data_IF_140575705572
#
_entry.id   IF_140575705572
#
_cell.length_a   1.000
_cell.length_b   1.000
_cell.length_c   1.000
_cell.angle_alpha   90.00
_cell.angle_beta   90.00
_cell.angle_gamma   90.00
#
_symmetry.space_group_name_H-M   'P 1'
#
loop_
_entity.id
_entity.type
_entity.pdbx_description
1 polymer ?
#
# COMPACT_ATOMS: atom_id res chain seq x y z
N UNK A 1 19.95 -2.00 7.06
CA UNK A 1 19.11 -1.94 5.85
C UNK A 1 18.58 -0.67 6.26
N UNK A 2 18.53 0.15 4.56
CA UNK A 2 18.18 1.27 4.36
C UNK A 2 16.63 1.39 3.61
N UNK A 3 16.05 0.41 3.15
CA UNK A 3 15.06 0.26 2.49
C UNK A 3 13.77 0.83 3.37
N UNK A 4 13.21 1.91 2.60
CA UNK A 4 11.72 2.44 2.90
C UNK A 4 10.79 2.03 2.33
N UNK A 5 10.77 1.13 1.27
CA UNK A 5 9.24 1.28 0.20
C UNK A 5 9.37 -0.37 0.54
N UNK A 6 7.69 -0.72 1.04
CA UNK A 6 7.15 -1.93 1.22
C UNK A 6 5.83 -2.20 0.01
N UNK A 7 5.92 -3.68 -0.32
CA UNK A 7 4.84 -4.22 -0.98
C UNK A 7 3.58 -4.66 -0.05
N UNK A 8 2.34 -4.18 0.08
CA UNK A 8 1.41 -5.03 0.53
C UNK A 8 0.49 -6.07 -0.16
N UNK A 9 0.73 -6.87 0.29
CA UNK A 9 0.13 -8.27 -0.39
C UNK A 9 -1.20 -8.95 0.06
N UNK A 10 -2.13 -9.70 -0.76
CA UNK A 10 -3.16 -10.28 -0.06
C UNK A 10 -4.29 -9.37 0.51
N UNK A 11 -3.84 -8.14 -0.27
CA UNK A 11 -5.50 -6.95 0.27
C UNK A 11 -6.77 -7.71 -0.57
N UNK A 12 -7.75 -7.88 -0.20
CA UNK A 12 -9.05 -8.11 -0.27
C UNK A 12 -9.40 -7.23 -1.32
N UNK A 13 -10.24 -7.80 -2.33
CA UNK A 13 -10.54 -6.79 -3.64
C UNK A 13 -11.23 -5.79 -3.37
N UNK A 14 -11.70 -5.61 -2.72
CA UNK A 14 -13.06 -4.69 -2.37
C UNK A 14 -12.50 -3.34 -1.69
N UNK A 15 -11.14 -3.60 -0.80
CA UNK A 15 -10.58 -2.44 -0.56
C UNK A 15 -10.64 -1.31 -1.47
N UNK A 16 -10.82 0.17 -0.95
CA UNK A 16 -10.45 0.99 -1.78
C UNK A 16 -8.73 1.60 -1.59
N UNK A 17 -8.36 3.16 -2.04
CA UNK A 17 -7.76 3.32 -1.89
C UNK A 17 -7.71 4.64 -0.50
N UNK A 18 -8.37 4.73 -0.50
CA UNK A 18 -9.28 5.97 0.89
C UNK A 18 -9.27 4.61 1.77
N UNK A 19 -9.97 3.68 1.72
CA UNK A 19 -10.03 2.50 3.19
C UNK A 19 -8.27 2.41 3.46
N UNK A 20 -7.62 1.48 2.59
CA UNK A 20 -6.14 1.53 3.11
C UNK A 20 -5.31 3.01 3.66
N UNK A 21 -5.71 3.93 2.93
CA UNK A 21 -5.46 5.18 3.55
C UNK A 21 -5.77 5.09 5.18
N UNK A 22 -6.86 5.62 5.10
CA UNK A 22 -7.51 5.58 6.61
C UNK A 22 -7.09 4.35 7.48
N UNK A 23 -6.99 3.12 7.33
CA UNK A 23 -6.34 2.76 7.93
C UNK A 23 -5.02 2.99 8.26
N UNK A 24 -4.01 3.45 7.21
CA UNK A 24 -2.54 3.49 7.60
C UNK A 24 -2.59 4.75 8.29
N UNK A 25 -3.01 5.72 8.29
CA UNK A 25 -3.49 7.23 8.79
C UNK A 25 -4.19 6.93 10.55
N UNK A 26 -4.42 5.83 11.10
CA UNK A 26 -4.89 5.64 11.63
C UNK A 26 -3.73 5.00 12.62
N UNK A 27 -2.95 4.88 12.37
CA UNK A 27 -1.48 4.45 13.23
C UNK A 27 0.29 4.87 12.84
N UNK A 28 0.22 5.14 11.18
CA UNK A 28 1.10 5.60 10.40
C UNK A 28 0.92 7.08 9.98
N UNK A 29 -0.25 8.11 10.53
CA UNK A 29 -0.03 9.10 9.68
C UNK A 29 1.45 10.19 9.90
N UNK A 30 1.60 10.77 8.72
CA UNK A 30 2.80 11.29 8.55
C UNK A 30 4.01 11.12 8.44
N UNK A 31 3.83 9.69 8.35
CA UNK A 31 5.07 9.07 8.59
C UNK A 31 5.62 7.97 7.45
N UNK A 32 4.64 8.15 6.06
CA UNK A 32 4.84 8.15 4.84
C UNK A 32 4.33 8.76 3.88
N UNK A 33 5.21 8.81 2.75
CA UNK A 33 5.44 9.98 1.50
C UNK A 33 4.58 9.57 0.36
N UNK A 34 4.28 8.31 0.00
CA UNK A 34 4.06 7.44 -0.75
C UNK A 34 3.09 6.58 -0.52
N UNK A 35 1.63 5.94 -1.36
CA UNK A 35 1.03 5.03 -1.23
C UNK A 35 0.17 5.35 -2.29
N UNK A 36 0.58 4.19 -2.97
CA UNK A 36 0.00 3.53 -3.92
C UNK A 36 -1.09 2.15 -3.57
N UNK A 37 -2.01 1.86 -4.20
CA UNK A 37 -3.47 0.73 -4.10
C UNK A 37 -3.56 0.81 -5.81
N UNK A 38 -3.13 -0.80 -6.45
CA UNK A 38 -3.30 -0.87 -7.75
C UNK A 38 -4.84 -1.23 -8.09
N UNK A 39 -5.38 -1.20 -8.74
CA UNK A 39 -6.92 -0.57 -9.60
C UNK A 39 -7.01 -1.50 -10.79
N UNK A 40 -7.64 -2.58 -10.88
CA UNK A 40 -8.38 -3.02 -11.85
C UNK A 40 -10.07 -2.23 -12.49
N UNK A 41 -9.32 -1.53 -13.32
CA UNK A 41 -10.76 -0.61 -14.07
C UNK A 41 -11.71 -1.15 -14.43
N UNK A 42 -11.26 -2.64 -15.12
CA UNK A 42 -12.33 -3.00 -15.65
C UNK A 42 -13.58 -3.83 -14.42
N UNK A 43 -13.09 -4.14 -13.50
CA UNK A 43 -13.44 -5.34 -12.76
C UNK A 43 -14.02 -4.35 -11.02
N UNK A 44 -13.58 -2.90 -11.42
CA UNK A 44 -13.96 -1.94 -10.35
C UNK A 44 -13.30 -2.39 -8.90
N UNK A 45 -12.02 -3.16 -8.97
CA UNK A 45 -11.58 -3.88 -7.59
C UNK A 45 -9.88 -3.71 -7.65
N UNK A 46 -9.28 -4.03 -6.36
CA UNK A 46 -7.73 -3.97 -6.62
C UNK A 46 -7.35 -4.94 -6.77
N UNK A 47 -6.17 -5.01 -7.46
CA UNK A 47 -5.47 -6.69 -7.74
C UNK A 47 -5.23 -7.20 -6.85
N UNK A 48 -5.03 -6.75 -5.19
CA UNK A 48 -4.60 -7.77 -3.90
C UNK A 48 -3.19 -7.34 -3.74
N UNK A 49 -2.98 -5.88 -4.70
CA UNK A 49 -1.60 -5.53 -3.73
C UNK A 49 -1.30 -3.76 -3.43
N UNK A 50 -0.54 -2.92 -2.78
CA UNK A 50 0.13 -1.75 -2.85
C UNK A 50 0.95 -1.57 -2.31
N UNK A 51 1.53 -0.61 -2.76
CA UNK A 51 3.05 0.51 -2.54
C UNK A 51 2.62 1.32 -1.45
N UNK A 52 3.98 1.58 -0.22
CA UNK A 52 3.78 2.21 0.33
C UNK A 52 5.22 2.98 0.54
N UNK A 53 5.91 3.43 0.77
CA UNK A 53 6.97 4.18 1.19
C UNK A 53 7.18 5.11 2.68
N UNK A 54 7.74 4.46 3.35
CA UNK A 54 8.18 5.03 4.37
C UNK A 54 8.95 6.37 4.67
N UNK A 55 8.86 7.25 4.98
CA UNK A 55 10.16 8.59 5.12
C UNK A 55 11.11 8.51 6.15
N UNK A 56 11.07 7.27 7.21
CA UNK A 56 11.97 6.69 8.17
C UNK A 56 12.40 5.39 8.46
N UNK A 57 13.68 5.03 8.01
CA UNK A 57 14.38 4.11 8.26
C UNK A 57 13.84 3.43 9.62
N UNK A 58 14.03 4.18 10.74
CA UNK A 58 13.81 3.81 11.84
C UNK A 58 12.94 3.05 12.42
N UNK A 59 11.51 3.18 11.33
CA UNK A 59 10.29 2.72 11.84
C UNK A 59 10.71 0.84 11.72
N UNK A 60 11.93 0.60 11.50
CA UNK A 60 11.80 -1.17 11.58
C UNK A 60 11.08 -1.93 12.63
N UNK A 61 11.12 -1.39 13.95
CA UNK A 61 10.30 -1.60 14.88
C UNK A 61 8.90 -1.13 14.80
N UNK A 62 8.37 -0.55 13.92
CA UNK A 62 6.81 0.21 13.46
C UNK A 62 6.77 -1.24 12.25
N UNK A 63 7.72 -1.45 11.51
CA UNK A 63 7.11 -2.46 10.24
C UNK A 63 6.51 -3.51 10.65
N UNK A 64 7.11 -4.19 11.83
CA UNK A 64 5.88 -5.48 12.79
C UNK A 64 4.71 -5.18 12.72
N UNK A 65 4.77 -4.05 13.59
CA UNK A 65 3.59 -3.32 14.35
C UNK A 65 2.62 -2.90 13.44
N UNK A 66 3.31 -2.22 11.89
CA UNK A 66 2.48 -2.17 11.08
C UNK A 66 2.07 -3.33 9.84
N UNK A 67 2.80 -4.50 10.13
CA UNK A 67 2.57 -5.80 9.28
C UNK A 67 1.23 -6.63 10.06
N UNK A 68 1.32 -6.03 11.25
CA UNK A 68 0.33 -6.93 12.54
C UNK A 68 -1.05 -6.27 12.23
N UNK A 69 -0.66 -4.60 12.28
CA UNK A 69 -2.05 -3.69 12.28
C UNK A 69 -2.39 -3.91 11.03
N UNK A 70 -2.02 -3.60 9.79
CA UNK A 70 -2.83 -3.94 9.02
C UNK A 70 -3.25 -5.21 8.58
N UNK A 71 -2.90 -6.33 8.98
CA UNK A 71 -2.86 -7.98 8.99
C UNK A 71 -4.68 -7.85 9.79
N UNK A 72 -4.79 -7.05 11.08
CA UNK A 72 -5.48 -6.91 11.78
C UNK A 72 -6.88 -6.26 11.37
N UNK A 73 -6.70 -5.14 10.63
CA UNK A 73 -7.39 -4.09 10.21
C UNK A 73 -8.32 -4.76 8.54
N UNK A 74 -7.19 -5.56 7.80
CA UNK A 74 -7.69 -6.07 6.81
C UNK A 74 -8.96 -7.02 7.41
N UNK A 75 -8.56 -7.97 8.05
CA UNK A 75 -9.47 -9.26 8.27
C UNK A 75 -10.87 -8.55 9.00
N UNK A 76 -10.77 -7.72 9.66
CA UNK A 76 -11.73 -7.24 10.79
C UNK A 76 -12.77 -6.57 9.87
N UNK A 77 -12.48 -5.78 8.66
CA UNK A 77 -13.49 -5.17 7.53
C UNK A 77 -14.40 -5.66 6.65
N UNK A 78 -13.76 -6.68 6.40
CA UNK A 78 -15.01 -7.95 5.10
C UNK A 78 -14.78 -8.68 5.87
N UNK A 79 -14.80 -10.04 6.68
CA UNK A 79 -14.19 -11.04 7.17
C UNK A 79 -13.45 -11.96 6.34
N UNK A 80 -12.37 -11.29 5.67
CA UNK A 80 -12.01 -11.84 4.58
C UNK A 80 -10.77 -12.52 4.85
N UNK A 81 -10.71 -14.02 4.84
CA UNK A 81 -9.45 -15.32 5.05
C UNK A 81 -8.05 -15.01 4.08
N UNK A 82 -8.21 -13.91 3.23
CA UNK A 82 -6.80 -13.35 2.74
C UNK A 82 -6.01 -12.67 4.16
N UNK A 83 -4.53 -13.44 4.36
CA UNK A 83 -3.80 -12.98 5.29
C UNK A 83 -2.50 -12.23 4.16
N UNK A 84 -2.96 -10.76 4.77
CA UNK A 84 -2.43 -9.60 4.06
C UNK A 84 -0.77 -9.55 4.44
N UNK A 85 -0.07 -9.85 3.45
CA UNK A 85 1.58 -9.87 4.09
C UNK A 85 2.73 -8.59 3.32
N UNK A 86 3.32 -8.32 4.05
CA UNK A 86 4.34 -7.33 3.88
C UNK A 86 5.36 -7.85 3.72
N UNK A 87 5.98 -7.13 2.76
CA UNK A 87 7.62 -7.19 1.89
C UNK A 87 8.31 -6.35 1.36
N UNK A 88 9.96 -6.05 1.40
CA UNK A 88 9.94 -4.99 0.35
C UNK A 88 9.74 -5.44 -0.80
N UNK A 89 9.64 -4.08 -1.14
CA UNK A 89 8.88 -4.06 -2.50
C UNK A 89 10.77 -4.20 -3.61
N UNK A 90 10.67 -4.31 -4.46
CA UNK A 90 11.76 -4.64 -5.32
C UNK A 90 12.18 -3.16 -5.59
N UNK A 91 11.58 -2.13 -5.99
CA UNK A 91 11.74 -1.00 -6.03
C UNK A 91 11.65 -0.10 -5.14
N UNK A 92 12.67 0.53 -4.30
CA UNK A 92 13.14 1.36 -3.46
C UNK A 92 12.96 3.03 -3.50
N UNK A 93 12.33 3.91 -3.02
CA UNK A 93 12.38 5.13 -2.99
C UNK A 93 11.20 5.81 -4.22
N UNK A 94 10.72 6.89 -3.28
CA UNK A 94 9.78 7.65 -3.98
C UNK A 94 9.32 8.06 -5.51
N UNK A 95 10.75 8.45 -5.93
CA UNK A 95 10.90 8.93 -7.50
C UNK A 95 11.24 7.84 -8.13
N UNK A 96 11.64 6.69 -7.64
CA UNK A 96 12.27 5.33 -8.52
C UNK A 96 10.46 4.86 -8.56
N UNK A 97 9.13 4.80 -7.67
CA UNK A 97 7.87 4.04 -7.73
C UNK A 97 7.07 5.48 -8.70
N UNK A 98 7.57 6.59 -8.78
CA UNK A 98 6.76 7.53 -9.48
C UNK A 98 6.78 6.95 -10.90
N UNK A 99 8.05 7.40 -10.95
CA UNK A 99 9.28 7.08 -12.18
C UNK A 99 8.86 5.72 -12.91
N UNK A 100 8.17 4.71 -12.56
CA UNK A 100 7.83 3.75 -12.93
C UNK A 100 6.26 3.67 -13.18
N UNK A 101 5.27 4.34 -11.81
CA UNK A 101 4.19 4.02 -12.18
C UNK A 101 3.77 5.45 -13.42
N UNK A 102 4.53 7.06 -13.68
CA UNK A 102 4.59 7.36 -14.34
C UNK A 102 4.62 6.87 -15.78
N UNK A 103 5.58 5.87 -16.00
CA UNK A 103 5.26 5.39 -17.50
C UNK A 103 4.81 3.90 -17.89
N UNK A 104 3.74 4.11 -16.61
CA UNK A 104 2.50 2.32 -16.58
C UNK A 104 1.89 3.12 -17.14
N UNK A 105 0.49 2.72 -18.10
CA UNK A 105 -0.72 3.14 -18.76
C UNK A 105 -1.52 3.73 -17.28
N UNK A 106 -1.45 3.57 -16.03
CA UNK A 106 -2.32 3.83 -14.95
C UNK A 106 -2.42 5.48 -15.06
N UNK A 107 -1.20 6.41 -15.39
CA UNK A 107 -1.14 7.83 -15.47
C UNK A 107 -2.35 7.99 -16.44
N UNK A 108 -3.08 7.87 -17.52
CA UNK A 108 -3.81 7.94 -18.35
C UNK A 108 -5.28 8.24 -18.37
N UNK A 109 -5.60 7.90 -16.45
CA UNK A 109 -6.72 7.46 -16.21
C UNK A 109 -6.91 8.23 -15.15
N UNK A 110 -8.33 8.29 -14.65
CA UNK A 110 -9.18 9.18 -13.66
C UNK A 110 -8.30 9.60 -12.42
N UNK A 111 -8.43 11.04 -11.93
CA UNK A 111 -7.72 11.45 -11.11
C UNK A 111 -7.56 11.34 -10.11
N UNK A 112 -8.69 10.32 -9.78
CA UNK A 112 -9.36 9.78 -8.35
C UNK A 112 -8.41 8.66 -8.14
N UNK A 113 -7.83 7.86 -9.05
CA UNK A 113 -7.36 7.10 -9.18
C UNK A 113 -5.53 6.75 -8.94
N UNK A 114 -5.15 7.98 -9.46
CA UNK A 114 -3.65 8.59 -9.09
C UNK A 114 -3.33 8.16 -8.08
#
# INVERSE_FOLDING_TARGET
DKRTTFMIRNIPNKYTQQMLLDCINSTHKNTYDFLYLRIDFKNKCNVGYAFINFTNVNLKLSLHHTSLFIKYFIRNLFNSEKRCSLSYANIQGKDALVEKFKNSNVMEEDEAYR
#
